data_IF_661541948129
#
_entry.id   IF_661541948129
#
_cell.length_a   1.000
_cell.length_b   1.000
_cell.length_c   1.000
_cell.angle_alpha   90.00
_cell.angle_beta   90.00
_cell.angle_gamma   90.00
#
_symmetry.space_group_name_H-M   'P 1'
#
loop_
_entity.id
_entity.type
_entity.pdbx_description
1 polymer ?
#
# COMPACT_ATOMS: atom_id res chain seq x y z
N UNK A 1 -7.15 6.74 -7.51
CA UNK A 1 -6.12 6.26 -7.57
C UNK A 1 -6.06 6.54 -6.25
N UNK A 2 -4.60 6.12 -5.28
CA UNK A 2 -3.81 6.60 -4.37
C UNK A 2 -2.71 6.72 -4.98
N UNK A 3 -1.66 7.03 -3.84
CA UNK A 3 -0.05 7.33 -4.00
C UNK A 3 0.42 6.89 -2.76
N UNK A 4 1.22 5.57 -2.71
CA UNK A 4 1.67 5.52 -1.53
C UNK A 4 3.16 6.40 -1.69
N UNK A 5 3.27 6.82 0.16
CA UNK A 5 4.72 7.84 -0.16
C UNK A 5 5.36 7.23 0.83
N UNK A 6 6.65 7.10 0.52
CA UNK A 6 8.28 6.04 1.63
C UNK A 6 7.87 7.72 2.64
N UNK A 7 8.28 8.04 3.71
CA UNK A 7 8.34 8.31 4.54
C UNK A 7 9.20 8.83 5.47
N UNK A 8 10.89 8.54 4.63
CA UNK A 8 12.21 8.57 4.60
C UNK A 8 12.60 9.19 3.45
N UNK A 9 11.98 9.47 2.60
CA UNK A 9 12.87 9.86 0.67
C UNK A 9 12.74 11.63 1.36
N UNK A 10 13.68 12.11 0.67
CA UNK A 10 13.66 13.48 -0.13
C UNK A 10 12.22 13.90 -0.44
N UNK A 11 12.05 15.56 0.17
CA UNK A 11 10.56 16.17 -0.10
C UNK A 11 9.38 14.89 0.06
N UNK A 12 9.63 14.06 0.81
CA UNK A 12 8.24 13.03 1.23
C UNK A 12 7.18 13.90 1.67
N UNK A 13 7.18 15.18 2.63
CA UNK A 13 6.34 15.84 3.07
C UNK A 13 5.90 16.89 2.34
N UNK A 14 6.64 17.03 1.47
CA UNK A 14 5.94 18.07 0.22
C UNK A 14 5.42 17.67 -0.99
N UNK A 15 5.98 16.29 -1.47
CA UNK A 15 4.90 15.51 -2.00
C UNK A 15 3.36 14.77 -1.64
N UNK A 16 3.41 14.70 -0.55
CA UNK A 16 2.39 14.23 0.32
C UNK A 16 1.36 15.03 0.47
N UNK A 17 1.89 16.36 0.82
CA UNK A 17 0.88 17.91 0.80
C UNK A 17 0.45 18.29 -1.08
N UNK A 18 1.37 18.23 -1.58
CA UNK A 18 0.88 18.43 -3.06
C UNK A 18 -0.07 16.79 -3.90
N UNK A 19 -0.04 15.91 -3.48
CA UNK A 19 -0.77 15.14 -3.63
C UNK A 19 -2.13 15.19 -2.96
N UNK A 20 -2.52 15.46 -1.84
CA UNK A 20 -3.39 15.71 -0.78
C UNK A 20 -3.92 17.18 -1.77
N UNK A 21 -3.17 18.04 -1.50
CA UNK A 21 -4.06 19.82 -2.69
C UNK A 21 -4.73 19.28 -3.98
N UNK A 22 -4.48 18.07 -4.71
CA UNK A 22 -4.75 17.75 -6.45
C UNK A 22 -5.87 16.61 -5.51
N UNK A 23 -6.53 16.89 -4.39
CA UNK A 23 -7.37 15.47 -4.42
C UNK A 23 -7.39 13.52 -4.36
N UNK A 24 -5.76 13.60 -4.58
CA UNK A 24 -5.44 12.60 -4.76
C UNK A 24 -5.43 11.77 -2.85
N UNK A 25 -6.02 10.24 -3.10
CA UNK A 25 -5.70 9.62 -1.55
C UNK A 25 -4.42 9.62 -1.41
N UNK A 26 -3.84 9.75 -0.61
CA UNK A 26 -2.49 9.56 -0.14
C UNK A 26 -2.54 8.41 1.03
N UNK A 27 -1.56 7.51 1.04
CA UNK A 27 -0.90 6.33 1.82
C UNK A 27 0.57 6.46 2.47
N UNK A 28 0.79 5.86 3.91
CA UNK A 28 2.23 6.12 3.89
C UNK A 28 2.58 4.74 3.30
N UNK A 29 3.80 4.61 2.50
CA UNK A 29 4.08 3.65 2.50
C UNK A 29 5.25 3.22 3.47
N UNK A 30 5.16 2.13 4.45
CA UNK A 30 5.84 2.05 5.55
C UNK A 30 7.09 0.95 5.17
N UNK A 31 8.00 1.59 5.58
CA UNK A 31 8.98 0.26 5.47
C UNK A 31 9.10 -0.74 6.39
N UNK A 32 9.24 -1.56 5.73
CA UNK A 32 9.12 -3.20 6.89
C UNK A 32 10.22 -4.24 6.32
N UNK A 33 10.51 -4.58 7.37
CA UNK A 33 11.33 -5.68 7.32
C UNK A 33 11.09 -6.96 6.17
N UNK A 34 11.99 -7.11 5.23
CA UNK A 34 11.74 -8.64 4.28
C UNK A 34 12.39 -9.67 4.84
N UNK A 35 12.26 -10.45 4.04
CA UNK A 35 13.26 -11.76 4.79
C UNK A 35 14.29 -11.43 4.53
N UNK A 36 15.80 -12.90 4.31
CA UNK A 36 17.17 -12.85 4.13
C UNK A 36 16.94 -12.30 2.48
N UNK A 37 18.08 -11.58 2.09
CA UNK A 37 18.58 -11.56 0.69
C UNK A 37 17.44 -10.93 -0.26
N UNK A 38 17.30 -9.74 -0.24
CA UNK A 38 16.79 -8.72 -0.82
C UNK A 38 17.44 -7.85 -1.57
N UNK A 39 18.66 -7.82 -1.84
CA UNK A 39 19.37 -6.46 -1.55
C UNK A 39 19.60 -5.20 -0.89
N UNK A 40 19.30 -4.16 -1.21
CA UNK A 40 19.40 -2.90 -0.22
C UNK A 40 17.92 -3.23 1.05
N UNK A 41 18.34 -2.94 2.40
CA UNK A 41 17.37 -2.87 2.99
C UNK A 41 15.60 -2.08 2.57
N UNK A 42 14.75 -2.22 3.39
CA UNK A 42 13.62 -1.43 3.32
C UNK A 42 14.10 -0.04 3.37
N UNK A 43 15.26 0.70 4.24
CA UNK A 43 15.45 2.38 4.33
C UNK A 43 15.06 2.35 5.83
N UNK A 44 15.60 3.50 6.40
CA UNK A 44 15.39 4.36 7.88
C UNK A 44 14.38 3.78 8.56
N UNK A 45 14.13 3.63 9.40
CA UNK A 45 12.37 3.43 9.96
C UNK A 45 11.73 2.28 9.97
N UNK A 46 12.54 1.64 9.53
CA UNK A 46 11.48 0.33 8.82
C UNK A 46 10.81 -0.65 10.23
N UNK A 47 9.83 -0.96 10.05
CA UNK A 47 9.27 -1.81 11.25
C UNK A 47 9.57 -3.42 11.08
N UNK A 48 10.88 -3.89 11.64
CA UNK A 48 11.15 -5.34 12.15
C UNK A 48 10.31 -5.62 13.25
N UNK A 49 10.81 -6.92 13.23
CA UNK A 49 10.54 -7.91 13.54
C UNK A 49 11.40 -7.89 15.03
N UNK A 50 10.17 -8.11 16.31
CA UNK A 50 11.03 -7.92 17.49
C UNK A 50 11.06 -6.59 18.28
N UNK A 51 10.65 -5.53 17.34
CA UNK A 51 10.49 -4.04 18.04
C UNK A 51 9.81 -4.41 18.93
N UNK A 52 10.07 -3.86 20.20
CA UNK A 52 8.91 -3.66 21.12
C UNK A 52 7.89 -2.52 20.80
N UNK A 53 6.71 -2.58 21.28
CA UNK A 53 5.73 -1.68 20.83
C UNK A 53 5.47 -0.42 20.90
N UNK A 54 6.58 0.26 22.32
CA UNK A 54 6.58 1.50 22.17
C UNK A 54 7.62 2.27 20.98
N UNK A 55 8.84 1.22 20.27
CA UNK A 55 9.34 1.81 19.17
C UNK A 55 8.55 1.18 17.82
N UNK A 56 7.74 0.66 17.99
CA UNK A 56 7.07 0.45 16.46
C UNK A 56 5.89 1.50 16.40
N UNK A 57 5.26 2.20 17.72
CA UNK A 57 4.62 3.33 17.44
C UNK A 57 4.92 4.50 17.82
N UNK A 58 6.46 4.94 17.95
CA UNK A 58 7.24 6.02 17.69
C UNK A 58 7.74 6.29 16.18
N UNK A 59 7.96 4.69 15.47
CA UNK A 59 8.72 4.89 13.82
C UNK A 59 7.13 5.25 13.40
N UNK A 60 5.96 4.43 13.42
CA UNK A 60 4.91 4.94 13.06
C UNK A 60 4.31 6.64 12.98
N UNK A 61 4.47 6.79 14.28
CA UNK A 61 3.90 7.97 14.51
C UNK A 61 4.78 8.96 13.89
N UNK A 62 6.15 9.33 13.66
CA UNK A 62 7.54 9.34 12.64
C UNK A 62 6.77 9.57 11.67
N UNK A 63 6.35 8.92 11.16
CA UNK A 63 6.34 8.32 9.84
C UNK A 63 5.09 9.20 9.19
N UNK A 64 3.93 8.95 9.76
CA UNK A 64 2.64 9.69 10.01
C UNK A 64 2.75 11.31 9.87
N UNK A 65 3.24 11.58 11.14
CA UNK A 65 3.92 13.10 10.80
C UNK A 65 4.77 13.67 9.70
N UNK A 66 5.63 13.01 8.75
CA UNK A 66 6.01 13.49 7.65
C UNK A 66 4.78 13.59 6.51
N UNK A 67 3.76 11.90 6.72
CA UNK A 67 2.78 12.07 5.52
C UNK A 67 1.37 12.41 6.06
N UNK A 68 1.45 13.30 6.55
CA UNK A 68 0.00 14.29 7.48
C UNK A 68 -0.93 13.71 7.02
N UNK A 69 -1.04 13.97 5.68
CA UNK A 69 -2.13 13.61 4.52
C UNK A 69 -2.96 12.04 4.21
N UNK A 70 -2.45 11.27 5.16
CA UNK A 70 -2.25 9.94 4.99
C UNK A 70 -3.68 9.60 5.18
N UNK A 71 -4.29 8.85 4.22
CA UNK A 71 -5.57 7.76 4.92
C UNK A 71 -5.78 6.32 5.41
N UNK A 72 -4.63 5.83 4.71
CA UNK A 72 -3.94 4.52 5.46
C UNK A 72 -2.92 4.35 5.06
N UNK A 73 -2.23 2.84 5.42
CA UNK A 73 -0.57 2.67 5.21
C UNK A 73 -0.85 1.81 4.17
N UNK A 74 0.25 1.50 3.65
CA UNK A 74 0.77 0.98 2.58
C UNK A 74 2.07 0.12 2.61
N UNK A 75 2.37 -1.10 3.24
CA UNK A 75 3.76 -1.40 3.40
C UNK A 75 4.54 -1.71 2.13
N UNK A 76 5.92 -1.29 2.28
CA UNK A 76 7.46 -1.31 1.76
C UNK A 76 7.75 -2.36 1.60
N UNK A 77 8.36 -3.34 0.89
CA UNK A 77 8.78 -4.87 1.11
C UNK A 77 8.06 -5.65 2.31
N UNK A 78 8.40 -5.98 3.04
CA UNK A 78 8.07 -6.38 4.51
C UNK A 78 7.55 -7.77 5.01
N UNK A 79 7.94 -8.77 3.36
CA UNK A 79 8.03 -10.01 3.49
C UNK A 79 7.93 -10.87 5.23
N UNK A 80 9.16 -10.35 5.77
CA UNK A 80 9.18 -11.15 7.18
C UNK A 80 7.87 -10.55 8.42
N UNK A 81 7.97 -8.76 8.53
CA UNK A 81 7.64 -8.53 9.26
C UNK A 81 5.79 -8.28 8.75
N UNK A 82 5.28 -8.62 8.24
CA UNK A 82 3.93 -8.85 7.84
C UNK A 82 3.50 -10.24 8.03
N UNK A 83 4.51 -11.18 7.52
CA UNK A 83 4.20 -12.49 8.55
C UNK A 83 4.30 -12.56 9.95
N UNK A 84 4.77 -11.70 11.37
CA UNK A 84 4.70 -12.19 11.80
C UNK A 84 3.52 -10.96 13.12
N UNK A 85 3.06 -11.87 13.22
CA UNK A 85 1.44 -11.44 14.13
C UNK A 85 1.44 -10.34 15.61
N UNK A 86 2.99 -10.88 15.85
CA UNK A 86 2.85 -9.80 17.27
C UNK A 86 3.31 -8.52 16.65
N UNK A 87 4.15 -8.84 15.65
CA UNK A 87 4.52 -6.63 15.06
C UNK A 87 4.21 -6.31 14.07
N UNK A 88 2.97 -7.08 13.69
CA UNK A 88 1.84 -6.92 13.19
C UNK A 88 0.29 -6.52 13.77
N UNK A 89 0.09 -6.86 14.94
CA UNK A 89 -0.47 -6.30 16.50
C UNK A 89 -0.07 -4.78 16.69
N UNK A 90 0.73 -4.77 16.57
CA UNK A 90 1.94 -3.39 17.20
C UNK A 90 1.24 -2.43 16.10
N UNK A 91 2.05 -2.95 14.73
CA UNK A 91 1.07 -1.92 13.96
C UNK A 91 -0.22 -1.52 13.82
N UNK A 92 -1.24 -2.81 14.11
CA UNK A 92 -2.36 -2.31 13.78
C UNK A 92 -3.08 -1.26 14.80
N UNK A 93 -2.48 -1.40 16.14
CA UNK A 93 -3.32 -1.15 17.30
C UNK A 93 -2.81 0.75 16.99
N UNK A 94 -1.58 1.29 16.41
CA UNK A 94 -0.99 2.13 16.03
C UNK A 94 -2.58 2.81 14.75
N UNK A 95 -2.54 2.02 13.85
CA UNK A 95 -3.21 2.54 12.84
C UNK A 95 -4.58 2.60 13.32
N UNK A 96 -5.37 1.90 14.16
CA UNK A 96 -6.26 2.27 15.01
C UNK A 96 -6.66 3.41 15.70
N UNK A 97 -6.12 3.65 16.33
CA UNK A 97 -5.62 4.83 16.92
C UNK A 97 -5.61 6.24 16.66
N UNK A 98 -5.11 6.07 15.32
CA UNK A 98 -5.35 6.76 14.50
C UNK A 98 -6.18 7.06 13.13
N UNK A 99 -7.24 6.19 12.94
CA UNK A 99 -8.08 6.01 12.25
C UNK A 99 -7.73 5.94 10.94
N UNK A 100 -6.79 5.06 10.73
CA UNK A 100 -5.57 4.48 9.44
C UNK A 100 -6.41 3.42 9.39
N UNK A 101 -6.81 3.13 7.47
CA UNK A 101 -6.83 1.43 6.96
C UNK A 101 -5.03 0.92 6.73
N UNK A 102 -5.19 -0.20 6.88
CA UNK A 102 -3.88 -1.35 5.96
C UNK A 102 -4.05 -1.05 4.49
N UNK A 103 -3.51 -1.13 3.53
CA UNK A 103 -3.39 -1.88 2.49
C UNK A 103 -2.33 -3.08 2.45
N UNK A 104 -2.42 -3.80 2.37
CA UNK A 104 -0.80 -5.18 2.48
C UNK A 104 -0.86 -5.14 0.90
N UNK A 105 0.30 -5.00 0.66
CA UNK A 105 0.94 -5.12 -0.75
C UNK A 105 1.53 -6.72 -1.12
N UNK A 106 1.22 -7.82 0.00
CA UNK A 106 1.05 -9.88 -0.10
C UNK A 106 2.77 -9.61 -1.00
N UNK A 107 3.97 -8.94 -0.05
CA UNK A 107 5.01 -9.52 -0.72
C UNK A 107 5.61 -10.73 -0.41
N UNK A 108 4.44 -10.90 0.71
CA UNK A 108 4.78 -12.76 0.84
C UNK A 108 3.55 -13.31 0.91
N UNK A 109 3.64 -14.65 0.59
CA UNK A 109 1.93 -15.69 0.53
C UNK A 109 1.30 -15.67 2.24
N UNK A 110 2.60 -15.62 3.30
CA UNK A 110 2.24 -15.93 4.32
C UNK A 110 2.24 -14.62 5.16
N UNK A 111 1.55 -13.70 4.97
CA UNK A 111 1.01 -12.60 5.32
C UNK A 111 0.18 -12.36 6.41
N UNK A 112 0.10 -12.24 7.65
CA UNK A 112 -1.12 -12.26 8.30
C UNK A 112 -1.73 -10.67 8.54
N UNK A 113 -1.24 -9.92 7.60
CA UNK A 113 -1.62 -8.63 8.46
C UNK A 113 -3.07 -7.91 7.81
N UNK A 114 -4.12 -9.24 6.99
CA UNK A 114 -5.71 -9.08 6.59
C UNK A 114 -6.25 -9.57 7.84
N UNK A 115 -6.00 -10.39 8.41
CA UNK A 115 -5.94 -11.48 9.71
C UNK A 115 -6.35 -10.65 10.64
N UNK A 116 -5.01 -10.05 10.95
CA UNK A 116 -4.62 -9.29 12.45
C UNK A 116 -5.40 -7.65 12.43
N UNK A 117 -5.48 -6.95 10.90
CA UNK A 117 -6.48 -5.98 11.04
C UNK A 117 -7.98 -6.23 11.47
N UNK A 118 -8.00 -7.16 10.69
CA UNK A 118 -9.42 -7.90 11.24
C UNK A 118 -9.89 -7.93 12.83
N UNK A 119 -8.53 -8.66 13.34
CA UNK A 119 -8.81 -8.84 14.64
C UNK A 119 -8.27 -7.49 15.21
N UNK A 120 -8.27 -6.70 14.85
CA UNK A 120 -7.79 -5.09 15.73
C UNK A 120 -8.93 -4.20 15.33
N UNK A 121 -9.75 -4.78 14.62
CA UNK A 121 -11.08 -3.63 13.96
C UNK A 121 -10.40 -2.69 13.23
N UNK A 122 -9.03 -2.70 12.12
CA UNK A 122 -8.64 -1.96 11.69
C UNK A 122 -9.23 -2.79 9.71
N UNK A 123 -9.74 -1.56 9.41
CA UNK A 123 -10.05 -1.86 7.91
C UNK A 123 -8.78 -1.98 7.28
N UNK A 124 -9.18 -3.06 6.29
CA UNK A 124 -8.22 -3.39 5.30
C UNK A 124 -8.52 -3.91 4.34
N UNK A 125 -7.28 -3.52 2.98
CA UNK A 125 -7.19 -4.25 1.61
C UNK A 125 -6.37 -4.97 1.53
N UNK A 126 -5.96 -5.58 0.39
CA UNK A 126 -4.93 -6.29 -0.18
C UNK A 126 -4.35 -6.22 -1.46
N UNK A 127 -3.71 -6.51 -1.97
CA UNK A 127 -3.65 -6.46 -3.34
C UNK A 127 -4.10 -7.39 -4.10
N UNK A 128 -4.31 -7.33 -5.26
CA UNK A 128 -4.99 -8.56 -6.32
C UNK A 128 -4.27 -8.58 -7.03
N UNK A 129 -3.36 -7.23 -7.56
CA UNK A 129 -2.69 -7.59 -9.18
C UNK A 129 -1.25 -6.56 -8.76
N UNK A 130 -0.21 -6.82 -9.09
CA UNK A 130 0.82 -5.87 -9.34
C UNK A 130 1.61 -5.81 -10.72
N UNK A 131 1.18 -4.18 -11.10
CA UNK A 131 1.47 -4.10 -12.59
C UNK A 131 2.92 -4.32 -12.98
N UNK A 132 4.03 -3.92 -12.36
CA UNK A 132 5.25 -3.59 -13.10
C UNK A 132 5.99 -4.61 -12.56
N UNK A 133 5.74 -5.86 -11.97
CA UNK A 133 7.18 -6.71 -11.37
C UNK A 133 7.95 -6.91 -12.56
N UNK A 134 7.85 -6.96 -13.82
CA UNK A 134 8.22 -6.86 -15.14
C UNK A 134 8.27 -5.89 -15.75
N UNK A 135 9.35 -4.51 -15.73
CA UNK A 135 8.68 -3.65 -16.34
C UNK A 135 9.08 -3.28 -18.22
N UNK A 136 8.32 -4.19 -18.79
CA UNK A 136 8.35 -3.89 -19.45
C UNK A 136 6.53 -3.81 -20.33
N UNK A 137 6.37 -3.12 -21.75
CA UNK A 137 5.24 -2.48 -21.90
C UNK A 137 4.10 -3.41 -22.13
N UNK A 138 4.15 -4.48 -22.33
CA UNK A 138 3.37 -5.58 -22.71
C UNK A 138 3.01 -6.30 -21.38
N UNK A 139 4.21 -6.62 -20.29
CA UNK A 139 3.65 -6.77 -19.58
C UNK A 139 2.95 -6.18 -18.38
N UNK A 140 3.25 -4.94 -18.03
CA UNK A 140 2.78 -4.02 -17.20
C UNK A 140 1.02 -3.69 -17.98
N UNK A 141 0.67 -4.20 -18.71
CA UNK A 141 -0.65 -3.94 -19.92
C UNK A 141 -1.21 -5.51 -19.71
N UNK A 142 -0.78 -6.18 -19.89
CA UNK A 142 -1.35 -8.18 -19.52
C UNK A 142 -1.81 -7.56 -17.66
N UNK A 143 -0.92 -7.08 -16.89
CA UNK A 143 -1.07 -7.12 -15.61
C UNK A 143 -2.37 -6.45 -15.36
N UNK A 144 -2.74 -4.71 -15.83
CA UNK A 144 -3.59 -4.17 -15.82
C UNK A 144 -4.84 -4.52 -16.66
N UNK A 145 -4.56 -5.56 -17.93
CA UNK A 145 -5.84 -6.53 -18.52
C UNK A 145 -6.46 -7.58 -16.63
N UNK A 146 -5.41 -7.70 -16.21
CA UNK A 146 -5.76 -8.61 -15.41
C UNK A 146 -6.83 -8.13 -14.31
N UNK A 147 -6.26 -7.67 -14.12
CA UNK A 147 -6.73 -6.67 -12.51
C UNK A 147 -8.36 -6.29 -12.76
N UNK A 148 -8.07 -5.65 -14.44
CA UNK A 148 -10.16 -5.34 -15.03
C UNK A 148 -10.50 -6.63 -14.66
N UNK A 149 -10.14 -7.87 -15.47
CA UNK A 149 -10.99 -9.12 -15.34
C UNK A 149 -11.17 -9.40 -14.09
N UNK A 150 -10.38 -9.35 -13.26
CA UNK A 150 -10.49 -9.61 -11.75
C UNK A 150 -11.34 -8.63 -11.16
N UNK A 151 -11.38 -7.17 -11.48
CA UNK A 151 -12.53 -5.88 -10.99
C UNK A 151 -14.38 -6.66 -11.35
N UNK A 152 -14.15 -7.17 -12.76
CA UNK A 152 -15.22 -7.68 -13.46
C UNK A 152 -15.94 -8.85 -12.46
N UNK A 153 -15.07 -10.52 -12.36
CA UNK A 153 -15.32 -11.33 -11.96
C UNK A 153 -15.92 -10.64 -10.36
N UNK A 154 -15.08 -10.23 -9.72
CA UNK A 154 -15.32 -9.95 -8.39
C UNK A 154 -15.85 -8.62 -7.96
N UNK A 155 -16.33 -8.00 -8.71
CA UNK A 155 -16.81 -6.38 -8.48
C UNK A 155 -15.98 -5.40 -8.08
N UNK A 156 -14.94 -6.02 -7.64
CA UNK A 156 -13.39 -4.78 -7.31
C UNK A 156 -12.37 -5.44 -7.18
N UNK A 157 -11.43 -4.65 -7.40
CA UNK A 157 -10.08 -5.38 -7.51
C UNK A 157 -9.07 -4.22 -7.35
N UNK A 158 -7.70 -4.55 -6.48
CA UNK A 158 -7.08 -3.54 -6.43
C UNK A 158 -5.30 -3.63 -6.87
N UNK A 159 -5.05 -3.46 -8.06
CA UNK A 159 -4.03 -3.19 -8.59
C UNK A 159 -2.94 -2.07 -7.84
N UNK A 160 -1.27 -2.45 -7.80
CA UNK A 160 -0.51 -2.00 -7.37
C UNK A 160 0.25 -2.18 -8.26
N UNK A 161 1.08 -0.94 -8.15
CA UNK A 161 2.60 -0.52 -9.10
C UNK A 161 3.25 0.55 -8.96
N UNK A 162 4.58 1.05 -9.45
CA UNK A 162 5.07 1.54 -8.93
C UNK A 162 5.33 2.89 -10.08
N UNK A 163 5.80 4.11 -9.50
CA UNK A 163 6.10 5.78 -10.14
C UNK A 163 6.85 5.50 -11.54
N UNK A 164 7.18 4.33 -11.97
CA UNK A 164 7.98 4.17 -13.10
C UNK A 164 7.14 5.05 -14.58
N UNK A 165 8.12 5.92 -15.16
CA UNK A 165 7.93 6.29 -16.42
C UNK A 165 6.85 5.54 -17.28
N UNK A 166 7.34 4.06 -17.47
CA UNK A 166 6.56 3.70 -18.63
C UNK A 166 5.38 3.18 -17.50
N UNK A 167 4.74 2.54 -16.17
CA UNK A 167 4.10 2.53 -15.79
C UNK A 167 3.06 3.62 -15.37
N UNK A 168 3.62 4.74 -15.32
CA UNK A 168 2.51 5.91 -15.76
C UNK A 168 2.45 5.96 -17.16
N UNK A 169 3.06 6.35 -18.11
CA UNK A 169 2.65 6.56 -19.32
C UNK A 169 1.50 5.43 -19.88
N UNK A 170 2.19 4.23 -19.55
CA UNK A 170 0.90 3.50 -20.30
C UNK A 170 -0.23 3.53 -19.41
N UNK A 171 -0.47 3.52 -18.25
CA UNK A 171 -1.61 3.91 -17.22
C UNK A 171 -2.30 4.90 -18.02
N UNK A 172 -1.49 6.29 -18.53
CA UNK A 172 -2.05 7.19 -18.77
C UNK A 172 -3.01 7.42 -20.18
N UNK A 173 -2.42 6.12 -21.04
CA UNK A 173 -3.68 6.09 -22.16
C UNK A 173 -4.36 4.63 -21.91
N UNK A 174 -3.95 3.76 -21.16
CA UNK A 174 -5.01 2.61 -20.94
C UNK A 174 -6.06 3.14 -19.92
N UNK A 175 -5.94 3.84 -18.98
CA UNK A 175 -6.87 4.02 -17.91
C UNK A 175 -8.17 4.61 -18.69
N UNK A 176 -8.11 5.66 -19.93
CA UNK A 176 -9.53 6.46 -20.55
C UNK A 176 -9.87 5.12 -21.69
N UNK A 177 -9.25 4.33 -21.78
CA UNK A 177 -9.59 3.17 -22.69
C UNK A 177 -10.53 2.03 -21.87
N UNK A 178 -10.52 1.46 -21.06
CA UNK A 178 -11.16 0.69 -19.68
C UNK A 178 -12.48 1.52 -18.96
N UNK A 179 -11.93 3.18 -19.12
CA UNK A 179 -13.32 3.52 -18.11
C UNK A 179 -14.48 3.24 -18.19
N UNK A 180 -15.11 2.67 -19.69
CA UNK A 180 -16.67 2.24 -19.88
C UNK A 180 -17.02 1.33 -19.31
N UNK A 181 -15.57 0.35 -18.94
CA UNK A 181 -16.41 -0.89 -18.18
C UNK A 181 -15.68 -0.87 -16.92
N UNK A 182 -14.66 -0.69 -16.57
CA UNK A 182 -14.46 -0.39 -14.72
C UNK A 182 -14.16 1.21 -14.80
N UNK A 183 -14.87 1.17 -13.11
CA UNK A 183 -14.56 2.22 -12.62
C UNK A 183 -13.12 2.83 -11.70
N UNK A 184 -12.31 3.20 -11.96
CA UNK A 184 -11.07 3.75 -11.45
C UNK A 184 -11.49 4.34 -9.96
N UNK A 185 -11.70 4.10 -8.67
CA UNK A 185 -11.82 4.81 -7.00
C UNK A 185 -10.87 4.81 -6.56
N UNK A 186 -10.58 5.67 -5.33
CA UNK A 186 -9.62 5.43 -3.86
C UNK A 186 -9.94 4.19 -3.25
N UNK A 187 -8.92 3.37 -3.24
CA UNK A 187 -9.08 2.18 -2.16
C UNK A 187 -10.03 2.53 -0.89
N UNK A 188 -10.00 3.54 -0.25
CA UNK A 188 -10.88 4.29 1.15
C UNK A 188 -12.35 4.34 0.69
N UNK A 189 -12.99 3.92 -0.80
CA UNK A 189 -14.25 3.73 -1.17
C UNK A 189 -14.94 2.18 -0.82
N UNK A 190 -13.27 1.43 -1.56
CA UNK A 190 -13.59 -0.14 -1.47
C UNK A 190 -14.29 -0.62 -0.12
N UNK A 191 -13.71 0.17 0.69
CA UNK A 191 -13.54 -0.16 2.57
C UNK A 191 -15.20 0.15 2.93
N UNK A 192 -15.78 1.05 2.30
CA UNK A 192 -17.24 1.10 2.78
C UNK A 192 -18.20 0.17 1.65
N UNK A 193 -17.33 -0.63 0.99
CA UNK A 193 -18.38 -1.69 0.00
C UNK A 193 -19.25 -3.04 0.76
N UNK A 194 -18.50 -2.72 1.82
CA UNK A 194 -18.94 -4.13 2.51
C UNK A 194 -20.21 -4.09 3.37
N UNK A 195 -21.27 -4.28 2.70
CA UNK A 195 -22.78 -4.14 3.61
C UNK A 195 -22.53 -5.59 4.11
#
# INVERSE_FOLDING_TARGET
MAVAVLPNAPHSAEVARALGAQGREVLLHMPMEPLANHGPGPGDGAIEVGLQAGEVRARLERAIKVVAAARGVNNHMGSRATADAATMRNVMLVLADHGLYFLDSRTTSETVAERVARESGVPCLRRDVFLDVVSEPDAVHRALEEAVGRARAQGTAVAIGHVHPLTIELLATELPRIAADVKLVRPSQLLRGNP
#
